data_IF_758682530176
#
_entry.id   IF_758682530176
#
_cell.length_a   1.000
_cell.length_b   1.000
_cell.length_c   1.000
_cell.angle_alpha   90.00
_cell.angle_beta   90.00
_cell.angle_gamma   90.00
#
_symmetry.space_group_name_H-M   'P 1'
#
loop_
_entity.id
_entity.type
_entity.pdbx_description
1 polymer ?
#
# COMPACT_ATOMS: atom_id res chain seq x y z
N UNK A 1 -43.38 -20.46 -17.10
CA UNK A 1 -42.16 -20.86 -16.48
C UNK A 1 -41.37 -20.35 -17.84
N UNK A 2 -40.23 -19.52 -17.76
CA UNK A 2 -39.51 -18.70 -18.33
C UNK A 2 -38.27 -19.96 -19.09
N UNK A 3 -38.09 -19.60 -20.39
CA UNK A 3 -37.00 -20.93 -20.37
C UNK A 3 -35.73 -20.61 -19.91
N UNK A 4 -35.01 -21.97 -19.30
CA UNK A 4 -33.47 -21.47 -18.76
C UNK A 4 -32.79 -20.96 -20.04
N UNK A 5 -31.47 -20.47 -19.81
CA UNK A 5 -31.20 -20.06 -20.06
C UNK A 5 -29.96 -21.29 -21.18
N UNK A 6 -29.95 -20.80 -22.44
CA UNK A 6 -28.84 -21.77 -23.16
C UNK A 6 -28.14 -21.98 -22.38
N UNK A 7 -27.24 -23.60 -22.01
CA UNK A 7 -26.30 -23.78 -21.31
C UNK A 7 -24.73 -22.91 -21.00
N UNK A 8 -24.26 -22.77 -22.41
CA UNK A 8 -23.32 -22.23 -23.08
C UNK A 8 -23.60 -20.53 -22.88
N UNK A 9 -24.55 -19.94 -22.77
CA UNK A 9 -24.58 -18.44 -22.96
C UNK A 9 -24.52 -18.25 -21.17
N UNK A 10 -25.03 -18.93 -20.59
CA UNK A 10 -25.10 -19.40 -18.76
C UNK A 10 -23.62 -19.09 -18.49
N UNK A 11 -23.06 -20.24 -18.96
CA UNK A 11 -21.25 -20.41 -18.71
C UNK A 11 -20.72 -18.92 -19.40
N UNK A 12 -20.66 -18.50 -20.23
CA UNK A 12 -19.81 -17.43 -21.08
C UNK A 12 -20.20 -16.09 -20.18
N UNK A 13 -21.83 -16.06 -19.73
CA UNK A 13 -22.23 -14.80 -18.83
C UNK A 13 -21.57 -14.86 -17.66
N UNK A 14 -21.48 -16.11 -16.99
CA UNK A 14 -20.70 -16.33 -15.67
C UNK A 14 -19.46 -16.18 -16.16
N UNK A 15 -18.44 -16.54 -16.81
CA UNK A 15 -16.96 -16.37 -16.90
C UNK A 15 -16.81 -14.76 -17.14
N UNK A 16 -17.71 -14.05 -17.85
CA UNK A 16 -17.83 -12.19 -17.88
C UNK A 16 -18.12 -11.95 -16.25
N UNK A 17 -19.11 -12.50 -15.56
CA UNK A 17 -19.08 -11.72 -14.50
C UNK A 17 -17.78 -12.19 -13.34
N UNK A 18 -17.41 -13.31 -13.35
CA UNK A 18 -16.00 -13.59 -12.34
C UNK A 18 -14.77 -13.29 -12.66
N UNK A 19 -14.85 -12.53 -14.25
CA UNK A 19 -14.04 -11.68 -14.44
C UNK A 19 -14.00 -10.39 -14.20
N UNK A 20 -14.98 -9.82 -14.39
CA UNK A 20 -15.22 -8.42 -13.85
C UNK A 20 -14.89 -8.52 -13.09
N UNK A 21 -15.64 -9.30 -11.63
CA UNK A 21 -15.45 -9.31 -10.11
C UNK A 21 -14.06 -9.57 -9.51
N UNK A 22 -13.40 -10.22 -10.82
CA UNK A 22 -11.18 -10.50 -10.33
C UNK A 22 -11.38 -8.61 -10.81
N UNK A 23 -11.65 -8.35 -11.56
CA UNK A 23 -10.81 -7.08 -12.36
C UNK A 23 -11.06 -5.69 -11.49
N UNK A 24 -12.49 -5.88 -10.73
CA UNK A 24 -13.15 -5.12 -9.69
C UNK A 24 -12.10 -5.35 -8.69
N UNK A 25 -11.76 -6.58 -7.49
CA UNK A 25 -11.08 -6.60 -6.92
C UNK A 25 -9.81 -6.44 -7.05
N UNK A 26 -8.81 -6.44 -7.72
CA UNK A 26 -7.63 -6.01 -8.11
C UNK A 26 -7.60 -4.58 -8.29
N UNK A 27 -8.84 -4.03 -8.52
CA UNK A 27 -8.19 -2.16 -9.15
C UNK A 27 -8.32 -1.86 -7.05
N UNK A 28 -9.20 -2.51 -6.41
CA UNK A 28 -9.43 -1.77 -5.46
C UNK A 28 -8.34 -2.20 -4.24
N UNK A 29 -7.97 -3.35 -4.68
CA UNK A 29 -6.11 -3.72 -4.11
C UNK A 29 -4.67 -2.38 -4.17
N UNK A 30 -4.62 -2.24 -5.74
CA UNK A 30 -4.29 -1.30 -6.19
C UNK A 30 -4.12 -0.29 -5.81
N UNK A 31 -5.53 0.43 -5.32
CA UNK A 31 -5.58 1.60 -4.91
C UNK A 31 -5.48 1.62 -2.97
N UNK A 32 -5.70 0.32 -2.70
CA UNK A 32 -5.09 0.18 -1.26
C UNK A 32 -3.91 -0.24 -0.98
N UNK A 33 -2.94 -0.41 -2.24
CA UNK A 33 -2.08 -0.08 -1.88
C UNK A 33 -1.43 0.43 -2.28
N UNK A 34 -1.62 1.63 -3.15
CA UNK A 34 -1.46 3.22 -2.79
C UNK A 34 -1.68 3.92 -2.13
N UNK A 35 -2.81 3.65 -1.29
CA UNK A 35 -3.07 4.49 -0.34
C UNK A 35 -1.98 4.26 1.10
N UNK A 36 -1.83 3.31 0.77
CA UNK A 36 -0.25 2.94 1.78
C UNK A 36 0.84 3.04 2.01
N UNK A 37 1.00 3.11 0.53
CA UNK A 37 2.47 3.19 0.26
C UNK A 37 2.17 5.20 0.35
N UNK A 38 1.44 6.03 -0.27
CA UNK A 38 1.45 7.40 0.05
C UNK A 38 1.57 7.59 1.37
N UNK A 39 1.00 6.99 2.31
CA UNK A 39 0.96 6.66 4.01
C UNK A 39 2.15 6.58 4.70
N UNK A 40 2.78 5.81 3.67
CA UNK A 40 4.26 5.54 4.36
C UNK A 40 5.20 6.13 3.91
N UNK A 41 5.32 7.18 3.02
CA UNK A 41 6.29 7.98 1.99
C UNK A 41 5.77 9.24 2.98
N UNK A 42 4.73 9.70 3.12
CA UNK A 42 4.33 10.62 4.39
C UNK A 42 4.62 10.78 5.41
N UNK A 43 4.95 9.55 6.18
CA UNK A 43 5.22 9.42 7.47
C UNK A 43 6.64 9.79 7.28
N UNK A 44 7.72 8.88 6.64
CA UNK A 44 9.43 8.91 6.52
C UNK A 44 9.38 10.56 6.43
N UNK A 45 8.54 11.16 5.43
CA UNK A 45 9.15 12.49 5.22
C UNK A 45 8.99 13.41 6.47
N UNK A 46 7.99 13.12 6.92
CA UNK A 46 7.33 14.02 8.15
C UNK A 46 9.22 13.65 9.38
N UNK A 47 8.76 12.20 9.55
CA UNK A 47 10.02 11.93 10.48
C UNK A 47 11.64 12.66 9.85
N UNK A 48 11.78 12.49 8.67
CA UNK A 48 12.89 13.00 8.00
C UNK A 48 13.29 14.39 8.14
N UNK A 49 12.38 15.44 8.43
CA UNK A 49 12.38 16.38 8.83
C UNK A 49 12.49 16.90 10.32
N UNK A 50 11.74 15.76 11.19
CA UNK A 50 11.66 15.94 12.33
C UNK A 50 13.23 15.77 13.23
N UNK A 51 13.82 14.72 12.47
CA UNK A 51 15.24 14.04 12.62
C UNK A 51 16.37 14.90 12.08
N UNK A 52 15.91 15.65 10.99
CA UNK A 52 16.77 16.37 10.30
C UNK A 52 17.50 17.97 11.13
N UNK A 53 18.65 17.79 11.65
CA UNK A 53 19.42 19.37 12.18
C UNK A 53 18.58 19.42 13.77
N UNK A 54 17.72 17.92 13.97
CA UNK A 54 17.78 18.12 15.65
C UNK A 54 19.04 17.58 16.66
N UNK A 55 19.76 17.08 16.64
CA UNK A 55 20.87 16.41 17.72
C UNK A 55 21.63 15.36 17.24
N UNK A 56 22.74 15.37 17.42
CA UNK A 56 23.46 14.34 16.94
C UNK A 56 23.04 12.68 18.27
N UNK A 57 22.84 11.79 17.82
CA UNK A 57 22.33 10.51 18.22
C UNK A 57 20.31 10.55 18.24
N UNK A 58 19.64 11.81 17.41
CA UNK A 58 18.25 11.51 16.89
C UNK A 58 17.80 10.24 16.53
N UNK A 59 18.61 9.71 15.59
CA UNK A 59 18.17 8.56 14.85
C UNK A 59 18.30 7.10 15.97
N UNK A 60 18.85 7.29 16.68
CA UNK A 60 18.78 6.27 18.01
C UNK A 60 17.66 5.97 18.96
N UNK A 61 17.48 7.77 18.82
CA UNK A 61 16.28 8.10 19.82
C UNK A 61 14.75 7.91 19.26
N UNK A 62 14.62 7.53 17.96
CA UNK A 62 13.97 6.93 16.98
C UNK A 62 13.73 5.87 17.34
N UNK A 63 14.74 4.99 17.11
CA UNK A 63 15.01 3.36 17.37
C UNK A 63 14.06 2.64 18.69
N UNK A 64 14.24 3.34 19.61
CA UNK A 64 13.57 2.81 20.72
C UNK A 64 11.85 3.32 21.04
N UNK A 65 11.08 4.47 20.17
CA UNK A 65 10.02 4.52 19.62
C UNK A 65 9.22 3.47 18.77
N UNK A 66 10.16 3.95 17.29
CA UNK A 66 9.74 2.98 16.65
C UNK A 66 9.89 1.63 16.35
N UNK A 67 9.04 0.43 15.54
CA UNK A 67 9.21 -1.09 15.43
C UNK A 67 10.33 -0.91 14.49
N UNK A 68 11.45 -0.13 13.44
CA UNK A 68 12.72 -0.18 12.94
C UNK A 68 13.73 0.11 13.91
N UNK A 69 14.75 -0.32 13.58
CA UNK A 69 16.31 -0.46 13.62
C UNK A 69 16.65 1.28 12.83
N UNK A 70 17.71 1.81 13.85
CA UNK A 70 18.36 3.50 12.87
C UNK A 70 18.41 3.15 11.75
N UNK A 71 19.52 1.78 11.08
CA UNK A 71 19.74 1.57 9.46
C UNK A 71 18.58 1.67 8.67
N UNK A 72 17.22 0.81 9.34
CA UNK A 72 16.55 0.94 8.57
C UNK A 72 15.72 2.56 8.66
N UNK A 73 15.52 3.37 9.85
CA UNK A 73 15.25 4.32 9.34
C UNK A 73 16.16 5.26 9.03
N UNK A 74 17.61 5.06 8.94
CA UNK A 74 18.20 6.11 8.13
C UNK A 74 17.86 5.63 6.21
N UNK A 75 17.90 4.30 5.95
CA UNK A 75 17.43 3.91 4.39
C UNK A 75 16.01 4.47 4.24
N UNK A 76 15.30 4.88 5.01
CA UNK A 76 13.83 5.27 4.72
C UNK A 76 14.14 6.65 4.71
N UNK A 77 14.53 7.20 5.34
CA UNK A 77 14.76 8.84 5.22
C UNK A 77 15.27 8.99 4.33
N UNK A 78 16.66 8.25 4.05
CA UNK A 78 17.10 8.79 2.41
C UNK A 78 16.04 8.49 1.01
N UNK A 79 15.22 7.92 1.18
CA UNK A 79 14.47 7.16 0.06
C UNK A 79 13.82 8.03 -0.22
N UNK A 80 12.91 8.77 0.85
CA UNK A 80 11.71 9.62 0.88
C UNK A 80 11.93 10.68 0.80
N UNK A 81 12.79 11.43 1.90
CA UNK A 81 12.96 12.62 2.20
C UNK A 81 14.08 13.68 1.58
N UNK A 82 15.41 12.89 1.63
CA UNK A 82 16.06 13.67 0.58
C UNK A 82 15.87 13.58 -0.96
#
# INVERSE_FOLDING_TARGET
MSPRPNRDEARANLQQNVAAALAAREAELDRAEKIRNDAEEAFWKILGGLLDGAHHGARTDAEEVLPYKRDHIGKQINRYYN
#
